data_IF_681221453352
#
_entry.id   IF_681221453352
#
_cell.length_a   1.000
_cell.length_b   1.000
_cell.length_c   1.000
_cell.angle_alpha   90.00
_cell.angle_beta   90.00
_cell.angle_gamma   90.00
#
_symmetry.space_group_name_H-M   'P 1'
#
loop_
_entity.id
_entity.type
_entity.pdbx_description
1 polymer ?
#
# COMPACT_ATOMS: atom_id res chain seq x y z
N UNK A 1 -56.16 -39.36 -35.08
CA UNK A 1 -55.61 -39.80 -33.96
C UNK A 1 -54.02 -38.66 -34.71
N UNK A 2 -53.61 -38.67 -33.08
CA UNK A 2 -52.60 -36.95 -32.84
C UNK A 2 -51.62 -37.63 -32.87
N UNK A 3 -50.39 -37.08 -33.44
CA UNK A 3 -49.02 -37.12 -33.40
C UNK A 3 -48.07 -35.47 -33.81
N UNK A 4 -48.13 -35.02 -32.75
CA UNK A 4 -47.26 -34.17 -32.67
C UNK A 4 -46.38 -34.23 -31.22
N UNK A 5 -45.44 -34.11 -32.15
CA UNK A 5 -44.23 -33.48 -30.80
C UNK A 5 -42.63 -33.66 -31.82
N UNK A 6 -42.03 -32.44 -31.87
CA UNK A 6 -40.97 -32.54 -32.08
C UNK A 6 -39.71 -32.66 -31.37
N UNK A 7 -38.76 -33.32 -31.79
CA UNK A 7 -37.82 -34.04 -31.10
C UNK A 7 -37.06 -32.52 -30.71
N UNK A 8 -35.90 -33.08 -29.70
CA UNK A 8 -35.24 -32.05 -28.83
C UNK A 8 -33.77 -31.45 -29.47
N UNK A 9 -33.53 -31.69 -30.54
CA UNK A 9 -32.06 -31.79 -31.35
C UNK A 9 -31.58 -30.33 -31.58
N UNK A 10 -32.54 -29.42 -31.07
CA UNK A 10 -31.81 -28.05 -31.84
C UNK A 10 -31.76 -26.89 -30.69
N UNK A 11 -31.17 -27.46 -29.69
CA UNK A 11 -31.53 -26.62 -28.58
C UNK A 11 -29.86 -25.45 -28.40
N UNK A 12 -29.98 -24.82 -29.02
CA UNK A 12 -28.71 -23.48 -29.31
C UNK A 12 -27.57 -23.73 -27.69
N UNK A 13 -26.72 -23.55 -27.12
CA UNK A 13 -25.19 -23.00 -26.27
C UNK A 13 -25.86 -22.27 -25.52
N UNK A 14 -26.65 -20.59 -25.67
CA UNK A 14 -27.24 -19.97 -25.05
C UNK A 14 -28.50 -20.12 -24.41
N UNK A 15 -29.07 -21.32 -24.84
CA UNK A 15 -30.54 -22.00 -24.06
C UNK A 15 -30.11 -22.66 -23.07
N UNK A 16 -29.53 -23.32 -23.45
CA UNK A 16 -28.81 -24.68 -22.20
C UNK A 16 -28.22 -23.56 -21.52
N UNK A 17 -27.27 -22.80 -21.43
CA UNK A 17 -26.54 -22.14 -20.40
C UNK A 17 -27.99 -20.76 -19.71
N UNK A 18 -29.36 -20.68 -20.35
CA UNK A 18 -30.09 -19.87 -19.61
C UNK A 18 -30.98 -21.01 -18.58
N UNK A 19 -30.93 -22.30 -19.01
CA UNK A 19 -31.67 -23.10 -18.53
C UNK A 19 -31.00 -23.26 -17.32
N UNK A 20 -29.61 -23.82 -17.21
CA UNK A 20 -28.86 -24.12 -16.25
C UNK A 20 -28.42 -22.92 -15.13
N UNK A 21 -28.77 -21.81 -15.79
CA UNK A 21 -29.11 -20.40 -14.54
C UNK A 21 -30.34 -20.59 -13.89
N UNK A 22 -31.22 -21.11 -14.41
CA UNK A 22 -32.84 -21.19 -13.96
C UNK A 22 -33.14 -22.30 -12.81
N UNK A 23 -32.61 -23.20 -13.27
CA UNK A 23 -32.31 -24.36 -12.39
C UNK A 23 -31.88 -24.28 -10.70
N UNK A 24 -30.08 -23.78 -10.83
CA UNK A 24 -29.67 -23.03 -9.89
C UNK A 24 -30.64 -22.13 -8.79
N UNK A 25 -31.35 -21.01 -9.57
CA UNK A 25 -32.18 -20.32 -8.81
C UNK A 25 -33.33 -20.73 -7.94
N UNK A 26 -33.40 -22.08 -8.41
CA UNK A 26 -35.12 -22.88 -7.93
C UNK A 26 -34.63 -23.66 -6.71
N UNK A 27 -32.84 -23.99 -6.52
CA UNK A 27 -32.23 -24.63 -5.20
C UNK A 27 -32.25 -23.80 -3.92
N UNK A 28 -31.66 -22.61 -4.14
CA UNK A 28 -31.42 -22.04 -3.17
C UNK A 28 -33.06 -21.08 -2.18
N UNK A 29 -33.76 -22.03 -1.85
CA UNK A 29 -35.00 -22.16 -1.61
C UNK A 29 -34.89 -22.44 -0.02
N UNK A 30 -34.99 -20.95 1.09
CA UNK A 30 -35.16 -21.38 2.39
C UNK A 30 -34.42 -21.81 3.30
N UNK A 31 -33.28 -20.96 3.37
CA UNK A 31 -32.78 -21.15 5.38
C UNK A 31 -32.88 -20.00 5.92
N UNK A 32 -34.03 -19.59 6.73
CA UNK A 32 -33.84 -19.51 7.59
C UNK A 32 -32.66 -19.43 8.83
N UNK A 33 -31.79 -18.61 9.32
CA UNK A 33 -31.43 -19.31 10.13
C UNK A 33 -31.92 -18.33 11.81
N UNK A 34 -32.42 -19.75 12.51
CA UNK A 34 -33.21 -18.91 13.60
C UNK A 34 -32.42 -18.70 15.00
N UNK A 35 -32.81 -17.41 15.20
CA UNK A 35 -32.38 -16.37 16.38
C UNK A 35 -32.21 -17.05 17.60
N UNK A 36 -30.89 -17.58 17.87
CA UNK A 36 -30.59 -17.81 19.10
C UNK A 36 -30.58 -16.77 20.43
N UNK A 37 -30.74 -16.85 20.63
CA UNK A 37 -30.64 -15.35 22.31
C UNK A 37 -29.85 -16.50 22.73
N UNK A 38 -28.79 -15.78 22.95
CA UNK A 38 -27.58 -16.46 24.28
C UNK A 38 -27.01 -14.64 24.43
N UNK A 39 -27.33 -14.07 25.24
CA UNK A 39 -26.79 -13.22 25.99
C UNK A 39 -25.67 -13.40 27.12
N UNK A 40 -24.35 -13.91 26.75
CA UNK A 40 -23.54 -14.07 27.42
C UNK A 40 -22.54 -12.86 28.44
N UNK A 41 -23.33 -12.51 29.72
CA UNK A 41 -22.85 -11.84 30.45
C UNK A 41 -20.67 -11.46 30.51
N UNK A 42 -20.88 -10.12 29.84
CA UNK A 42 -19.47 -9.62 30.07
C UNK A 42 -19.13 -9.70 31.21
N UNK A 43 -17.71 -9.70 31.55
CA UNK A 43 -17.48 -10.04 33.16
C UNK A 43 -16.71 -8.31 33.49
N UNK A 44 -17.22 -7.59 33.93
CA UNK A 44 -16.56 -6.31 34.16
C UNK A 44 -15.03 -6.38 34.59
N UNK A 45 -14.23 -5.28 33.17
CA UNK A 45 -13.09 -5.15 33.45
C UNK A 45 -12.45 -4.46 34.22
N UNK A 46 -11.52 -5.16 35.17
CA UNK A 46 -10.92 -4.66 36.63
C UNK A 46 -9.93 -3.36 36.29
N UNK A 47 -10.53 -2.88 36.65
CA UNK A 47 -9.75 -0.80 36.62
C UNK A 47 -8.51 -1.74 37.35
N UNK A 48 -7.52 -1.53 35.87
CA UNK A 48 -5.92 -1.69 35.98
C UNK A 48 -5.92 0.00 36.16
N UNK A 49 -5.22 0.42 37.75
CA UNK A 49 -4.68 1.41 37.88
C UNK A 49 -3.31 2.11 37.55
N UNK A 50 -3.25 2.49 36.18
CA UNK A 50 -2.45 3.42 35.47
C UNK A 50 -1.27 4.56 36.59
N UNK A 51 -0.71 4.25 37.54
CA UNK A 51 -0.64 5.40 38.12
C UNK A 51 1.18 5.05 37.83
N UNK A 52 1.79 4.79 36.30
CA UNK A 52 2.68 5.49 35.78
C UNK A 52 2.47 6.57 34.56
N UNK A 53 2.38 7.73 35.35
CA UNK A 53 2.64 9.08 34.40
C UNK A 53 4.13 9.17 33.76
N UNK A 54 4.16 8.74 32.17
CA UNK A 54 5.79 8.81 31.61
C UNK A 54 6.38 10.19 31.97
N UNK A 55 7.18 10.20 33.22
CA UNK A 55 8.24 11.57 33.37
C UNK A 55 8.67 11.79 31.76
N UNK A 56 7.78 13.29 31.29
CA UNK A 56 7.84 13.56 29.99
C UNK A 56 9.26 14.20 30.40
N UNK A 57 10.39 13.84 29.48
CA UNK A 57 11.51 14.47 29.85
C UNK A 57 11.41 15.79 28.63
N UNK A 58 11.79 17.23 29.12
CA UNK A 58 11.20 18.16 28.70
C UNK A 58 12.32 18.24 27.74
N UNK A 59 11.93 18.16 26.41
CA UNK A 59 12.81 18.37 25.16
C UNK A 59 13.45 19.87 25.09
N UNK A 60 14.90 19.91 25.27
CA UNK A 60 15.95 21.08 25.30
C UNK A 60 14.90 22.16 23.99
N UNK A 61 15.02 23.35 24.61
CA UNK A 61 14.27 24.05 23.91
C UNK A 61 15.98 25.24 23.57
N UNK A 62 16.05 24.95 22.29
CA UNK A 62 17.62 25.42 21.94
C UNK A 62 17.53 26.48 20.69
N UNK A 63 16.87 27.32 20.43
CA UNK A 63 17.41 28.29 19.23
C UNK A 63 18.57 28.23 18.81
N UNK A 64 19.66 27.55 18.52
CA UNK A 64 20.99 28.34 18.27
C UNK A 64 20.72 29.08 16.88
N UNK A 65 20.73 30.16 17.36
CA UNK A 65 21.12 30.72 15.49
C UNK A 65 22.38 29.93 14.40
N UNK A 66 21.74 28.95 13.83
CA UNK A 66 22.57 28.79 12.34
C UNK A 66 22.59 29.66 11.57
N UNK A 67 23.80 30.14 11.51
CA UNK A 67 24.06 30.87 10.18
C UNK A 67 24.53 30.14 9.23
N UNK A 68 23.14 30.34 8.04
CA UNK A 68 23.09 29.68 7.04
C UNK A 68 24.09 29.28 6.21
N UNK A 69 25.01 27.96 6.29
CA UNK A 69 25.67 28.04 4.93
C UNK A 69 25.07 26.69 4.29
N UNK A 70 24.21 27.30 3.57
CA UNK A 70 23.73 26.55 2.13
C UNK A 70 23.24 25.25 1.82
N UNK A 71 23.75 24.66 2.88
CA UNK A 71 23.71 22.90 2.74
C UNK A 71 23.06 22.67 4.58
N UNK A 72 22.13 21.70 4.17
CA UNK A 72 21.45 21.09 5.31
C UNK A 72 22.23 19.85 5.80
N UNK A 73 22.00 19.60 6.32
CA UNK A 73 23.24 18.39 7.02
C UNK A 73 22.66 17.26 6.86
N UNK A 74 22.84 15.87 6.50
CA UNK A 74 22.04 14.92 6.76
C UNK A 74 21.96 14.50 8.14
N UNK A 75 20.34 14.44 8.18
CA UNK A 75 20.49 14.03 10.09
C UNK A 75 19.47 13.29 10.05
N UNK A 76 19.51 12.14 11.48
CA UNK A 76 18.65 11.17 11.18
C UNK A 76 17.54 12.09 12.31
N UNK A 77 16.30 11.80 12.54
CA UNK A 77 15.44 12.16 13.13
C UNK A 77 14.47 10.49 13.85
N UNK A 78 14.66 10.35 15.05
CA UNK A 78 14.38 9.05 15.50
C UNK A 78 12.97 9.63 16.01
N UNK A 79 12.06 9.07 15.69
CA UNK A 79 10.34 8.79 15.52
C UNK A 79 10.30 7.43 16.82
N UNK A 80 9.51 7.57 17.37
CA UNK A 80 8.62 6.08 17.97
C UNK A 80 7.03 6.41 17.75
N UNK A 81 6.39 5.41 16.74
CA UNK A 81 5.08 5.59 16.40
C UNK A 81 4.63 3.83 16.82
N UNK A 82 3.54 4.30 17.18
CA UNK A 82 2.92 2.97 18.04
C UNK A 82 1.69 2.94 17.15
N UNK A 83 1.58 2.08 15.87
CA UNK A 83 0.53 2.02 14.82
C UNK A 83 -0.49 0.81 15.58
N UNK A 84 -1.95 1.03 15.92
CA UNK A 84 -2.67 0.35 16.12
C UNK A 84 -3.48 0.12 15.00
N UNK A 85 -3.48 -0.53 14.09
CA UNK A 85 -4.46 -0.85 12.86
C UNK A 85 -5.73 -1.73 12.86
N UNK A 86 -6.79 -1.08 13.28
CA UNK A 86 -8.13 -2.23 13.46
C UNK A 86 -8.98 -2.08 11.94
N UNK A 87 -8.34 -3.12 11.25
CA UNK A 87 -9.23 -3.26 10.02
C UNK A 87 -10.60 -4.17 10.44
N UNK A 88 -11.54 -3.40 10.19
CA UNK A 88 -12.85 -4.35 10.86
C UNK A 88 -12.83 -5.82 10.05
N UNK A 89 -13.48 -7.03 10.17
CA UNK A 89 -13.56 -8.26 9.66
C UNK A 89 -14.27 -8.07 7.81
N UNK A 90 -13.92 -8.33 6.73
CA UNK A 90 -14.19 -8.30 5.72
C UNK A 90 -13.59 -9.63 4.75
N UNK A 91 -14.36 -10.49 4.17
CA UNK A 91 -14.37 -11.17 3.63
C UNK A 91 -13.72 -11.34 2.30
N UNK A 92 -12.71 -11.95 1.84
CA UNK A 92 -11.53 -12.12 0.77
C UNK A 92 -12.90 -11.74 -0.54
N UNK A 93 -12.70 -10.48 -1.32
CA UNK A 93 -14.06 -9.80 -2.48
C UNK A 93 -13.14 -10.63 -3.90
N UNK A 94 -13.31 -12.35 -3.38
CA UNK A 94 -13.49 -12.60 -4.50
C UNK A 94 -14.48 -13.08 -5.50
N UNK A 95 -15.51 -13.32 -5.06
CA UNK A 95 -17.03 -12.64 -5.37
C UNK A 95 -17.39 -11.36 -5.63
N UNK A 96 -16.53 -10.23 -5.33
CA UNK A 96 -16.56 -8.90 -5.85
C UNK A 96 -16.72 -8.91 -7.23
N UNK A 97 -18.06 -8.09 -7.89
CA UNK A 97 -18.23 -7.88 -9.05
C UNK A 97 -17.50 -7.36 -9.98
N UNK A 98 -16.43 -6.30 -9.17
CA UNK A 98 -15.13 -5.73 -10.11
C UNK A 98 -13.77 -6.38 -10.06
N UNK A 99 -13.37 -7.28 -9.42
CA UNK A 99 -12.15 -8.12 -9.21
C UNK A 99 -12.19 -8.48 -10.46
N UNK A 100 -12.70 -8.71 -11.50
CA UNK A 100 -12.38 -9.17 -12.81
C UNK A 100 -11.64 -7.96 -13.81
N UNK A 101 -11.79 -6.81 -13.12
CA UNK A 101 -11.34 -5.40 -13.92
C UNK A 101 -9.44 -5.27 -13.39
N UNK A 102 -9.35 -5.85 -12.10
CA UNK A 102 -8.35 -5.64 -11.51
C UNK A 102 -7.32 -6.91 -12.40
N UNK A 103 -7.67 -7.83 -12.06
CA UNK A 103 -6.95 -9.36 -13.48
C UNK A 103 -7.19 -8.35 -14.77
N UNK A 104 -8.07 -7.72 -15.50
CA UNK A 104 -7.79 -7.28 -16.56
C UNK A 104 -6.59 -6.48 -16.57
N UNK A 105 -6.66 -5.55 -16.13
CA UNK A 105 -5.91 -4.27 -15.53
C UNK A 105 -4.12 -4.94 -15.71
N UNK A 106 -4.37 -5.86 -14.67
CA UNK A 106 -2.51 -6.64 -14.74
C UNK A 106 -2.17 -7.50 -15.78
N UNK A 107 -3.67 -8.07 -16.51
CA UNK A 107 -3.33 -8.84 -17.76
C UNK A 107 -2.68 -7.88 -19.35
N UNK A 108 -3.61 -6.68 -18.69
CA UNK A 108 -2.84 -5.37 -19.76
C UNK A 108 -1.84 -4.80 -19.65
N UNK A 109 -1.13 -4.82 -18.59
CA UNK A 109 0.22 -4.40 -18.23
C UNK A 109 1.03 -5.66 -18.20
N UNK A 110 0.48 -6.62 -18.49
CA UNK A 110 1.99 -7.67 -18.65
C UNK A 110 1.60 -7.47 -20.26
N UNK A 111 0.77 -7.59 -21.06
CA UNK A 111 0.99 -7.30 -22.54
C UNK A 111 1.46 -6.50 -23.38
N UNK A 112 1.41 -5.29 -22.29
CA UNK A 112 2.09 -4.13 -23.03
C UNK A 112 3.32 -4.10 -21.96
N UNK A 113 4.24 -4.80 -21.80
CA UNK A 113 5.57 -4.79 -21.43
C UNK A 113 5.63 -3.82 -20.39
N UNK A 114 4.25 -3.69 -19.40
CA UNK A 114 4.46 -2.72 -18.52
C UNK A 114 4.77 -3.27 -16.74
N UNK A 115 4.15 -4.88 -16.83
CA UNK A 115 4.79 -5.54 -15.69
C UNK A 115 5.69 -5.44 -15.20
N UNK A 116 6.82 -4.33 -14.50
CA UNK A 116 7.61 -3.89 -13.95
C UNK A 116 7.33 -2.67 -13.11
N UNK A 117 8.16 -2.76 -12.29
CA UNK A 117 8.16 -1.50 -10.59
C UNK A 117 7.97 -0.23 -11.26
N UNK A 118 6.98 0.33 -11.52
CA UNK A 118 6.73 2.03 -11.65
C UNK A 118 8.37 2.79 -11.12
N UNK A 119 9.24 2.28 -10.34
CA UNK A 119 10.37 3.09 -9.69
C UNK A 119 11.20 2.63 -9.98
N UNK A 120 11.50 1.89 -10.61
CA UNK A 120 11.83 1.17 -11.91
C UNK A 120 13.97 1.46 -11.23
N UNK A 121 14.29 1.73 -10.65
CA UNK A 121 16.00 1.73 -9.63
C UNK A 121 16.61 1.03 -9.58
N UNK A 122 17.77 1.44 -8.56
CA UNK A 122 18.76 0.29 -7.99
C UNK A 122 18.34 0.00 -6.84
N UNK A 123 17.14 0.26 -5.98
CA UNK A 123 16.38 -0.62 -4.81
C UNK A 123 15.54 -1.66 -5.62
N UNK A 124 15.06 -1.93 -6.32
CA UNK A 124 13.69 -2.41 -6.82
C UNK A 124 14.91 -3.99 -6.87
N UNK A 125 13.37 -4.82 -5.74
CA UNK A 125 13.89 -6.33 -5.72
C UNK A 125 12.13 -7.15 -5.19
N UNK A 126 12.50 -8.27 -5.83
CA UNK A 126 11.51 -9.37 -6.05
C UNK A 126 10.80 -9.27 -7.23
N UNK A 127 9.66 -9.85 -7.19
CA UNK A 127 8.77 -10.30 -8.22
C UNK A 127 7.54 -9.05 -8.41
N UNK A 128 7.39 -8.18 -9.15
CA UNK A 128 6.11 -7.61 -9.60
C UNK A 128 4.60 -7.94 -9.04
N UNK A 129 4.03 -7.02 -8.21
CA UNK A 129 2.82 -6.87 -7.05
C UNK A 129 2.02 -5.38 -7.98
N UNK A 130 0.57 -5.89 -7.92
CA UNK A 130 0.09 -4.38 -8.33
C UNK A 130 -0.45 -4.26 -6.74
N UNK A 131 -0.36 -2.29 -6.86
CA UNK A 131 -1.24 -1.91 -5.64
C UNK A 131 -1.99 -1.16 -5.84
N UNK A 132 -2.89 -0.87 -4.98
CA UNK A 132 -3.96 0.33 -4.83
C UNK A 132 -3.51 1.30 -4.23
N UNK A 133 -2.75 2.48 -4.98
CA UNK A 133 -2.44 3.70 -4.45
C UNK A 133 -2.82 4.75 -3.40
N UNK A 134 -4.25 5.16 -4.36
CA UNK A 134 -5.27 5.79 -3.31
C UNK A 134 -6.00 5.62 -2.39
N UNK A 135 -7.08 4.84 -3.22
CA UNK A 135 -7.48 3.68 -2.33
C UNK A 135 -7.81 2.31 -2.18
N UNK A 136 -7.18 1.69 -1.15
CA UNK A 136 -7.09 0.35 -0.65
C UNK A 136 -8.45 -0.51 -1.71
N UNK A 137 -8.27 -1.43 -1.71
CA UNK A 137 -9.24 -2.34 -1.77
C UNK A 137 -10.29 -2.85 -1.00
N UNK A 138 -9.48 -2.82 0.44
CA UNK A 138 -10.17 -3.37 1.67
C UNK A 138 -11.18 -2.00 1.93
N UNK A 139 -10.98 -1.01 2.05
CA UNK A 139 -11.65 0.29 1.95
C UNK A 139 -12.55 0.90 1.23
N UNK A 140 -12.33 0.46 -0.23
CA UNK A 140 -13.16 0.93 -1.72
C UNK A 140 -14.65 1.49 -0.68
N UNK A 141 -15.57 0.60 -0.29
CA UNK A 141 -17.04 1.01 0.46
C UNK A 141 -17.11 2.29 1.30
N UNK A 142 -16.07 2.10 2.00
CA UNK A 142 -16.07 3.18 3.25
C UNK A 142 -15.17 4.82 2.62
N UNK A 143 -14.99 5.16 1.48
CA UNK A 143 -14.33 6.29 1.05
C UNK A 143 -15.41 6.41 0.47
N UNK A 144 -15.68 8.21 0.35
CA UNK A 144 -16.78 9.20 -0.27
C UNK A 144 -15.71 9.38 -1.65
N UNK A 145 -16.53 8.92 -2.44
CA UNK A 145 -15.70 9.56 -4.21
C UNK A 145 -15.90 10.87 -4.37
N UNK A 146 -16.93 11.44 -4.06
CA UNK A 146 -16.67 12.42 -4.05
C UNK A 146 -15.65 13.62 -3.74
N UNK A 147 -14.61 13.42 -2.49
CA UNK A 147 -13.74 13.44 -1.99
C UNK A 147 -12.47 13.37 -2.76
N UNK A 148 -12.67 12.67 -3.73
CA UNK A 148 -11.79 11.50 -3.85
C UNK A 148 -11.36 12.19 -5.82
N UNK A 149 -12.62 12.63 -6.65
CA UNK A 149 -12.93 13.64 -7.22
C UNK A 149 -12.37 15.02 -6.80
N UNK A 150 -12.47 15.61 -5.90
CA UNK A 150 -12.59 16.86 -5.93
C UNK A 150 -11.15 17.00 -5.38
N UNK A 151 -9.96 15.86 -4.70
CA UNK A 151 -8.65 15.41 -4.37
C UNK A 151 -7.87 15.20 -6.01
N UNK A 152 -8.63 14.54 -6.57
CA UNK A 152 -7.26 14.29 -7.18
C UNK A 152 -7.63 14.61 -8.95
N UNK A 153 -9.10 15.86 -9.21
CA UNK A 153 -9.37 16.18 -10.34
C UNK A 153 -10.45 15.38 -11.27
N UNK A 154 -10.92 14.30 -10.64
CA UNK A 154 -11.47 12.99 -11.19
C UNK A 154 -13.24 13.34 -11.51
N UNK A 155 -13.84 12.84 -12.12
CA UNK A 155 -14.98 12.69 -12.52
C UNK A 155 -15.36 11.77 -12.50
N UNK A 156 -16.47 11.51 -11.22
CA UNK A 156 -17.49 9.95 -11.68
C UNK A 156 -19.09 10.70 -11.73
N UNK A 157 -20.01 9.62 -12.55
CA UNK A 157 -21.23 9.68 -12.97
C UNK A 157 -22.25 9.11 -11.94
N UNK A 158 -21.32 7.85 -11.46
CA UNK A 158 -22.46 7.16 -10.85
C UNK A 158 -20.80 6.13 -9.95
N UNK A 159 -21.43 6.16 -8.54
CA UNK A 159 -20.65 4.89 -7.92
C UNK A 159 -20.10 3.74 -8.78
N UNK A 160 -20.50 3.03 -9.65
CA UNK A 160 -20.33 2.09 -10.52
C UNK A 160 -19.14 2.58 -11.50
N UNK A 161 -19.08 3.89 -11.67
CA UNK A 161 -17.83 4.68 -12.25
C UNK A 161 -16.84 4.52 -11.53
N UNK A 162 -16.90 4.53 -10.26
CA UNK A 162 -15.96 5.16 -9.20
C UNK A 162 -15.18 3.76 -8.89
N UNK A 163 -16.12 2.58 -8.78
CA UNK A 163 -15.87 0.70 -8.16
C UNK A 163 -14.88 0.64 -9.37
N UNK A 164 -15.30 0.96 -10.65
CA UNK A 164 -14.47 0.98 -11.77
C UNK A 164 -12.86 1.39 -12.24
N UNK A 165 -13.18 2.39 -11.39
CA UNK A 165 -11.45 3.33 -11.24
C UNK A 165 -10.81 3.08 -10.09
N UNK A 166 -11.47 2.62 -9.65
CA UNK A 166 -10.97 1.83 -8.04
C UNK A 166 -9.91 0.69 -8.53
N UNK A 167 -10.21 -0.23 -9.39
CA UNK A 167 -9.77 -1.40 -10.17
C UNK A 167 -9.05 -0.97 -11.33
N UNK A 168 -9.13 -0.19 -11.60
CA UNK A 168 -8.33 0.59 -12.84
C UNK A 168 -6.76 1.04 -13.00
N UNK A 169 -5.78 1.39 -13.91
CA UNK A 169 -5.04 1.93 -14.32
C UNK A 169 -4.94 3.32 -13.96
N UNK A 170 -4.87 4.00 -12.67
CA UNK A 170 -5.34 5.46 -12.20
C UNK A 170 -5.15 5.25 -10.52
N UNK A 171 -6.02 4.07 -9.95
CA UNK A 171 -5.51 3.69 -8.65
C UNK A 171 -4.63 2.70 -8.22
N UNK A 172 -4.10 2.07 -9.57
CA UNK A 172 -3.30 0.51 -9.53
C UNK A 172 -1.83 1.45 -10.07
N UNK A 173 -1.02 0.90 -9.46
CA UNK A 173 0.04 1.12 -9.54
C UNK A 173 0.99 -0.52 -9.78
N UNK A 174 2.43 -0.56 -10.43
CA UNK A 174 2.93 -2.04 -10.57
C UNK A 174 3.95 -1.66 -9.28
N UNK A 175 4.22 -2.18 -8.51
CA UNK A 175 5.66 -2.24 -7.48
C UNK A 175 6.10 -3.63 -7.22
N UNK A 176 7.68 -3.48 -6.89
CA UNK A 176 8.31 -4.67 -7.04
C UNK A 176 7.46 -5.31 -5.30
N UNK A 177 8.02 -6.84 -4.96
CA UNK A 177 8.02 -6.63 -3.28
C UNK A 177 8.30 -5.42 -2.44
N UNK A 178 9.75 -5.18 -2.86
CA UNK A 178 10.81 -3.96 -1.87
C UNK A 178 9.76 -2.71 -1.81
N UNK A 179 9.08 -2.24 -2.82
CA UNK A 179 8.64 -1.22 -2.92
C UNK A 179 7.19 -1.29 -2.64
N UNK A 180 6.46 -2.16 -2.57
CA UNK A 180 5.54 -2.69 -2.39
C UNK A 180 5.40 -2.97 -0.49
N UNK A 181 5.98 -3.19 0.13
CA UNK A 181 6.21 -4.62 1.64
C UNK A 181 7.08 -4.66 2.36
N UNK A 182 8.16 -4.09 1.65
CA UNK A 182 9.76 -4.18 2.32
C UNK A 182 10.26 -3.23 2.65
N UNK A 183 11.54 -2.81 3.22
CA UNK A 183 11.85 -1.73 3.03
C UNK A 183 11.61 -0.71 2.67
N UNK A 184 11.50 -0.55 1.46
CA UNK A 184 11.27 1.02 1.02
C UNK A 184 10.22 0.67 0.36
N UNK A 185 8.86 -0.08 1.29
CA UNK A 185 7.57 -0.33 0.37
C UNK A 185 6.76 1.14 0.95
N UNK A 186 5.45 1.21 -0.17
CA UNK A 186 4.43 2.26 0.53
C UNK A 186 3.75 1.48 2.15
N UNK A 187 3.60 -0.11 2.06
CA UNK A 187 2.82 -0.13 3.33
C UNK A 187 3.77 -0.12 4.30
N UNK A 188 5.07 0.48 4.55
CA UNK A 188 6.09 0.51 5.97
C UNK A 188 6.55 2.43 5.98
N UNK A 189 6.26 2.72 4.91
CA UNK A 189 7.05 3.98 4.56
C UNK A 189 5.64 5.03 5.02
N UNK A 190 5.63 6.29 6.25
CA UNK A 190 5.05 7.05 6.32
C UNK A 190 4.49 7.75 4.83
N UNK A 191 3.19 8.34 4.17
CA UNK A 191 2.99 8.86 2.94
C UNK A 191 3.97 10.04 2.68
N UNK A 192 4.11 11.15 3.26
CA UNK A 192 4.96 12.04 3.07
C UNK A 192 6.20 11.49 2.31
N UNK A 193 7.11 10.17 3.27
CA UNK A 193 8.44 10.30 2.88
C UNK A 193 8.15 9.29 1.72
N UNK A 194 7.31 8.51 1.81
CA UNK A 194 7.24 7.68 0.25
C UNK A 194 6.87 8.35 -1.14
N UNK A 195 6.30 9.51 -0.86
CA UNK A 195 6.21 10.64 -1.91
C UNK A 195 8.04 10.66 -2.35
N UNK A 196 8.86 10.91 -1.49
CA UNK A 196 10.10 10.90 -1.80
C UNK A 196 10.64 10.26 -2.35
N UNK A 197 10.49 9.03 -2.11
CA UNK A 197 11.22 7.82 -2.29
C UNK A 197 10.30 7.86 -3.64
N UNK A 198 9.19 7.96 -3.91
CA UNK A 198 8.51 7.72 -5.34
C UNK A 198 9.31 8.19 -6.29
N UNK A 199 9.45 9.26 -6.41
CA UNK A 199 10.55 10.39 -6.93
C UNK A 199 11.86 10.47 -7.25
N UNK A 200 12.24 9.52 -6.48
CA UNK A 200 14.20 10.02 -6.04
C UNK A 200 14.60 9.65 -6.75
N UNK A 201 16.17 10.18 -7.39
CA UNK A 201 16.93 9.81 -8.23
C UNK A 201 17.69 8.73 -8.36
N UNK A 202 17.79 7.59 -9.07
CA UNK A 202 18.90 6.56 -9.35
C UNK A 202 20.34 7.30 -8.45
N UNK A 203 20.75 6.17 -7.47
CA UNK A 203 21.94 6.19 -7.38
C UNK A 203 22.44 7.09 -6.62
N UNK A 204 21.39 7.76 -5.83
CA UNK A 204 21.26 9.01 -4.86
C UNK A 204 21.67 8.13 -3.03
N UNK A 205 20.62 7.04 -3.72
CA UNK A 205 20.16 6.24 -2.20
C UNK A 205 18.98 6.15 -1.80
N UNK A 206 18.21 6.03 -1.06
CA UNK A 206 17.17 5.80 -0.45
C UNK A 206 16.80 7.33 0.19
N UNK A 207 15.59 8.17 -0.19
CA UNK A 207 15.03 9.33 0.24
C UNK A 207 14.65 9.15 1.29
N UNK A 208 14.04 7.55 1.57
CA UNK A 208 13.25 7.23 3.05
C UNK A 208 13.56 5.70 2.77
N UNK A 209 13.91 4.95 4.26
CA UNK A 209 14.08 3.36 4.40
C UNK A 209 12.91 3.28 5.89
N UNK A 210 12.29 2.06 5.57
CA UNK A 210 11.60 1.60 6.75
C UNK A 210 13.42 0.40 7.49
N UNK A 211 14.24 1.14 9.02
CA UNK A 211 14.68 0.11 9.38
C UNK A 211 14.18 -0.46 11.13
N UNK A 212 13.72 -2.13 10.68
CA UNK A 212 13.52 -2.49 11.62
C UNK A 212 14.30 -2.05 13.40
N UNK A 213 13.02 -2.36 14.63
CA UNK A 213 13.77 -1.75 15.66
C UNK A 213 15.12 -2.54 15.83
N UNK A 214 14.80 -3.97 16.07
CA UNK A 214 16.53 -4.79 16.06
C UNK A 214 17.23 -4.41 15.16
N UNK A 215 17.37 -3.60 14.14
CA UNK A 215 18.70 -2.92 13.32
C UNK A 215 19.02 -1.19 13.61
N UNK A 216 18.73 -0.85 14.68
CA UNK A 216 18.38 0.25 15.28
C UNK A 216 19.94 1.08 15.77
N UNK A 217 20.45 0.07 16.08
CA UNK A 217 21.61 -0.12 16.82
C UNK A 217 22.74 -0.27 15.66
N UNK A 218 22.94 -0.61 14.94
CA UNK A 218 23.62 -0.85 13.77
C UNK A 218 23.73 0.17 12.72
N UNK A 219 23.01 1.29 12.21
CA UNK A 219 23.02 2.56 11.97
C UNK A 219 23.78 3.32 12.61
N UNK A 220 23.86 3.16 14.12
CA UNK A 220 24.44 4.49 14.31
C UNK A 220 26.10 4.49 14.43
N UNK A 221 26.29 2.76 14.16
CA UNK A 221 28.25 2.20 13.78
C UNK A 221 28.57 2.63 13.00
N UNK A 222 27.64 3.22 11.77
CA UNK A 222 28.44 3.44 10.27
C UNK A 222 28.74 5.13 9.98
N UNK A 223 27.72 5.80 10.54
CA UNK A 223 27.96 7.29 10.88
C UNK A 223 28.95 7.68 11.44
N UNK A 224 29.29 7.12 12.70
CA UNK A 224 30.75 7.22 13.90
C UNK A 224 31.99 7.12 12.60
N UNK A 225 32.08 5.82 11.99
CA UNK A 225 32.99 5.82 10.98
C UNK A 225 33.13 6.42 9.26
N UNK A 226 32.41 6.78 9.31
CA UNK A 226 32.52 8.33 8.27
C UNK A 226 32.91 9.52 8.67
N UNK A 227 33.74 9.32 9.33
CA UNK A 227 35.04 10.30 9.57
C UNK A 227 35.86 10.75 8.47
N UNK A 228 35.58 11.67 8.15
CA UNK A 228 36.17 12.62 6.66
C UNK A 228 37.39 12.25 6.95
N UNK A 229 38.30 11.17 6.06
CA UNK A 229 39.62 10.83 6.03
C UNK A 229 40.12 12.33 5.82
N UNK A 230 40.89 12.96 6.80
CA UNK A 230 41.65 14.06 6.31
C UNK A 230 42.48 14.19 5.22
N UNK A 231 42.12 14.48 3.99
CA UNK A 231 42.47 14.75 2.77
C UNK A 231 44.14 15.67 3.36
N UNK A 232 45.37 14.83 3.64
CA UNK A 232 46.43 14.96 3.51
C UNK A 232 47.02 15.87 2.33
N UNK A 233 46.61 17.77 2.42
CA UNK A 233 47.04 18.19 1.90
C UNK A 233 48.55 18.01 1.33
N UNK A 234 49.15 17.34 0.19
CA UNK A 234 50.78 17.35 -0.05
C UNK A 234 51.01 18.87 -0.05
N UNK A 235 51.68 19.51 0.97
CA UNK A 235 52.63 20.42 0.69
C UNK A 235 53.77 20.37 0.43
N UNK A 236 54.41 20.90 -0.29
CA UNK A 236 56.15 21.13 -0.69
C UNK A 236 56.51 20.11 -2.04
N UNK A 237 56.89 20.36 -2.85
CA UNK A 237 58.46 20.52 -3.74
C UNK A 237 58.20 21.34 -4.61
N UNK A 238 58.74 23.02 -4.24
CA UNK A 238 58.82 23.52 -5.44
C UNK A 238 60.61 23.76 -5.29
N UNK A 239 61.62 23.04 -5.90
CA UNK A 239 62.61 23.80 -5.78
C UNK A 239 63.61 23.33 -6.90
N UNK A 240 64.05 23.91 -8.03
CA UNK A 240 64.94 25.08 -8.42
C UNK A 240 65.76 24.43 -9.76
N UNK A 241 65.38 25.15 -10.77
CA UNK A 241 66.27 25.27 -11.94
C UNK A 241 67.12 26.36 -11.75
N UNK A 242 68.38 26.26 -11.69
CA UNK A 242 69.10 27.67 -12.26
C UNK A 242 70.34 26.72 -13.11
#
# INVERSE_FOLDING_TARGET
MSKLFGSEEEMGPEEKHRRAAESKKAEAGEHRPAAKKTAKAVPASRAHSHDDEPKRTSSPLHPTKSVATGNTLAHDQMLTVHILTHVPEHAPREDDPHYHLFEQAKARLKRQGMWKCIIDDDLCEGDPELHHTHVEFSQINQVDEKKIQQALGLHFETDEDFQKWAESPGNLEVLCANHHRAHYGIHVIPGPLWEALRFHKTGTGPAAEFVPADQVDDVKKDDDDAKPAAKKTAASRAKAAK
#
